data_IF_959791291313
#
_entry.id   IF_959791291313
#
_cell.length_a   1.000
_cell.length_b   1.000
_cell.length_c   1.000
_cell.angle_alpha   90.00
_cell.angle_beta   90.00
_cell.angle_gamma   90.00
#
_symmetry.space_group_name_H-M   'P 1'
#
loop_
_entity.id
_entity.type
_entity.pdbx_description
1 polymer ?
#
# COMPACT_ATOMS: atom_id res chain seq x y z
N UNK A 1 -14.91 9.07 5.36
CA UNK A 1 -13.18 9.25 5.03
C UNK A 1 -13.04 8.60 6.25
N UNK A 2 -11.86 7.46 6.24
CA UNK A 2 -11.26 7.20 7.49
C UNK A 2 -10.02 7.93 7.11
N UNK A 3 -9.35 8.31 8.34
CA UNK A 3 -7.64 8.52 8.61
C UNK A 3 -7.23 7.50 9.73
N UNK A 4 -5.95 7.15 9.27
CA UNK A 4 -4.91 6.41 10.31
C UNK A 4 -3.72 6.78 10.40
N UNK A 5 -3.29 7.54 11.35
CA UNK A 5 -1.87 7.59 11.49
C UNK A 5 -1.47 6.32 11.95
N UNK A 6 0.05 6.61 12.24
CA UNK A 6 1.10 5.99 12.34
C UNK A 6 0.40 4.86 14.05
N UNK A 7 0.21 5.64 14.69
CA UNK A 7 -0.46 4.92 15.94
C UNK A 7 -1.59 4.23 15.70
N UNK A 8 -2.50 4.54 15.12
CA UNK A 8 -3.68 3.57 15.12
C UNK A 8 -3.16 2.42 14.08
N UNK A 9 -2.09 2.52 12.91
CA UNK A 9 -1.88 1.55 11.96
C UNK A 9 -1.07 0.76 13.07
N UNK A 10 -0.23 1.18 14.26
CA UNK A 10 0.70 0.48 14.84
C UNK A 10 -0.72 -0.22 16.00
N UNK A 11 -1.68 -0.14 16.19
CA UNK A 11 -2.87 -0.72 17.02
C UNK A 11 -3.20 -1.66 16.40
N UNK A 12 -3.35 -1.85 15.00
CA UNK A 12 -3.96 -3.20 14.90
C UNK A 12 -3.37 -4.39 15.25
N UNK A 13 -4.26 -5.42 14.84
CA UNK A 13 -4.00 -7.07 15.20
C UNK A 13 -2.16 -7.50 14.58
N UNK A 14 -1.67 -7.58 15.42
CA UNK A 14 -0.04 -8.15 15.11
C UNK A 14 0.11 -9.14 13.84
N UNK A 15 -1.25 -9.91 13.98
CA UNK A 15 -1.34 -11.48 12.90
C UNK A 15 -1.33 -10.44 11.42
N UNK A 16 -1.61 -8.97 11.35
CA UNK A 16 -1.99 -8.26 9.97
C UNK A 16 -0.34 -7.48 9.82
N UNK A 17 0.36 -7.38 10.87
CA UNK A 17 1.55 -6.58 10.96
C UNK A 17 2.93 -7.25 10.06
N UNK A 18 3.69 -6.90 9.85
CA UNK A 18 4.70 -8.10 9.27
C UNK A 18 6.03 -7.68 9.08
N UNK A 19 7.09 -8.32 9.33
CA UNK A 19 9.06 -7.72 8.72
C UNK A 19 8.90 -8.04 7.41
N UNK A 20 8.91 -6.15 6.23
CA UNK A 20 9.54 -6.65 5.00
C UNK A 20 9.94 -7.58 4.85
N UNK A 21 11.21 -7.68 5.39
CA UNK A 21 12.52 -8.30 5.14
C UNK A 21 12.17 -9.85 4.80
N UNK A 22 10.91 -10.22 5.49
CA UNK A 22 10.37 -11.53 5.53
C UNK A 22 9.98 -12.45 3.88
N UNK A 23 9.85 -11.19 3.23
CA UNK A 23 9.11 -11.09 1.91
C UNK A 23 9.89 -10.23 0.63
N UNK A 24 10.50 -9.29 1.35
CA UNK A 24 11.31 -8.88 0.60
C UNK A 24 12.95 -8.55 1.28
N UNK A 25 13.98 -9.50 1.03
CA UNK A 25 14.95 -9.53 1.76
C UNK A 25 15.82 -8.04 1.93
N UNK A 26 15.83 -7.75 0.59
CA UNK A 26 16.97 -6.15 0.31
C UNK A 26 16.00 -4.77 0.70
N UNK A 27 14.66 -5.04 1.57
CA UNK A 27 13.80 -4.13 2.17
C UNK A 27 13.69 -4.28 3.57
N UNK A 28 13.72 -3.57 4.54
CA UNK A 28 13.99 -3.37 6.05
C UNK A 28 12.95 -3.09 6.64
N UNK A 29 12.00 -2.81 7.37
CA UNK A 29 10.76 -2.03 8.45
C UNK A 29 9.38 -3.15 8.26
N UNK A 30 8.66 -1.93 9.40
CA UNK A 30 7.76 -3.08 9.43
C UNK A 30 6.42 -2.57 8.58
N UNK A 31 5.49 -3.33 8.21
CA UNK A 31 4.44 -3.45 7.52
C UNK A 31 3.21 -4.11 7.80
N UNK A 32 2.12 -3.46 7.35
CA UNK A 32 0.68 -4.06 7.57
C UNK A 32 -0.05 -4.37 6.41
N UNK A 33 -0.64 -5.88 6.13
CA UNK A 33 -1.48 -6.05 4.75
C UNK A 33 -2.75 -4.78 5.02
N UNK A 34 -2.66 -4.49 3.54
CA UNK A 34 -3.80 -3.68 3.27
C UNK A 34 -4.98 -4.63 3.63
N UNK A 35 -5.19 -5.83 3.46
CA UNK A 35 -6.17 -7.03 3.71
C UNK A 35 -6.76 -5.96 5.08
N UNK A 36 -6.00 -5.91 5.93
CA UNK A 36 -6.39 -5.42 7.44
C UNK A 36 -7.21 -3.37 7.53
N UNK A 37 -6.52 -3.33 6.46
CA UNK A 37 -7.46 -1.45 6.01
C UNK A 37 -8.21 -1.68 5.11
N UNK A 38 -8.34 -2.38 4.51
CA UNK A 38 -9.79 -2.96 3.30
C UNK A 38 -10.43 -3.60 3.82
N UNK A 39 -10.34 -4.81 4.11
CA UNK A 39 -11.75 -5.65 4.67
C UNK A 39 -13.10 -4.94 5.10
N UNK A 40 -12.85 -4.06 5.93
CA UNK A 40 -13.85 -3.70 6.62
C UNK A 40 -14.93 -2.59 5.33
N UNK A 41 -14.00 -0.92 5.02
CA UNK A 41 -15.00 -0.41 4.00
C UNK A 41 -15.60 -1.43 2.84
N UNK A 42 -14.10 -1.99 2.18
CA UNK A 42 -14.58 -2.85 0.59
C UNK A 42 -15.69 -3.37 0.79
N UNK A 43 -15.91 -3.96 1.77
CA UNK A 43 -17.03 -5.22 1.72
C UNK A 43 -18.71 -4.37 2.10
N UNK A 44 -18.55 -3.09 2.52
CA UNK A 44 -19.43 -1.82 2.98
C UNK A 44 -19.68 -1.99 1.87
N UNK A 45 -19.46 -1.85 0.03
CA UNK A 45 -19.59 -0.88 -1.11
C UNK A 45 -19.23 -1.77 -1.90
N UNK A 46 -19.33 -3.24 -1.95
CA UNK A 46 -19.30 -4.05 -3.29
C UNK A 46 -18.16 -3.24 -3.99
N UNK A 47 -16.82 -2.99 -3.23
CA UNK A 47 -15.74 -2.77 -4.23
C UNK A 47 -14.64 -3.60 -5.13
N UNK A 48 -14.22 -3.68 -6.28
CA UNK A 48 -13.34 -4.38 -7.08
C UNK A 48 -12.15 -3.89 -7.42
N UNK A 49 -11.79 -2.20 -7.03
CA UNK A 49 -10.70 -1.93 -7.39
C UNK A 49 -9.93 -1.05 -6.07
N UNK A 50 -8.43 -0.35 -5.94
CA UNK A 50 -8.11 0.16 -5.02
C UNK A 50 -7.03 0.66 -6.14
N UNK A 51 -7.35 2.15 -5.49
CA UNK A 51 -6.42 2.94 -6.31
C UNK A 51 -5.47 3.59 -4.85
N UNK A 52 -4.18 3.40 -5.18
CA UNK A 52 -3.18 3.71 -4.19
C UNK A 52 -2.63 5.62 -4.35
N UNK A 53 -2.74 6.44 -4.01
CA UNK A 53 -2.19 7.89 -4.31
C UNK A 53 -1.01 8.25 -3.42
N UNK A 54 -0.05 8.43 -3.95
CA UNK A 54 1.13 9.28 -3.37
C UNK A 54 1.08 10.91 -2.60
N UNK A 55 1.26 11.63 -2.04
CA UNK A 55 1.58 12.82 -1.15
C UNK A 55 1.73 13.60 -2.19
N UNK A 56 2.35 13.69 -3.49
CA UNK A 56 3.03 14.64 -4.08
C UNK A 56 1.57 14.28 -5.76
N UNK A 57 0.61 13.66 -5.38
CA UNK A 57 -0.78 13.59 -5.88
C UNK A 57 -0.13 13.37 -7.80
N UNK A 58 1.71 12.98 -8.01
CA UNK A 58 1.48 12.83 -9.68
C UNK A 58 1.82 11.51 -9.41
N UNK A 59 1.82 10.89 -9.00
CA UNK A 59 1.90 9.06 -8.81
C UNK A 59 0.68 8.35 -8.22
N UNK A 60 -0.43 7.27 -8.90
CA UNK A 60 -1.28 6.53 -8.23
C UNK A 60 -1.30 5.02 -8.95
N UNK A 61 -1.33 3.94 -8.46
CA UNK A 61 -1.53 3.04 -8.72
C UNK A 61 -3.06 2.15 -8.59
N UNK A 62 -3.83 2.00 -9.88
CA UNK A 62 -4.84 1.25 -9.34
C UNK A 62 -5.06 -0.47 -9.50
N UNK A 63 -4.97 -1.02 -8.24
CA UNK A 63 -4.77 -2.67 -8.12
C UNK A 63 -6.50 -3.20 -8.20
N UNK A 64 -6.49 -4.44 -8.41
CA UNK A 64 -7.61 -5.51 -8.33
C UNK A 64 -7.65 -5.40 -6.90
N UNK A 65 -8.88 -5.08 -6.82
CA UNK A 65 -9.10 -5.65 -4.51
C UNK A 65 -8.79 -6.63 -4.03
N UNK A 66 -8.86 -7.86 -4.80
CA UNK A 66 -7.74 -9.11 -4.61
C UNK A 66 -6.50 -8.98 -4.68
N UNK A 67 -5.67 -8.14 -5.83
CA UNK A 67 -4.61 -8.23 -6.05
C UNK A 67 -3.56 -6.94 -4.72
N UNK A 68 -4.54 -6.16 -4.49
CA UNK A 68 -4.43 -5.59 -3.28
C UNK A 68 -4.44 -5.79 -1.92
N UNK A 69 -5.56 -7.36 -1.78
CA UNK A 69 -5.75 -7.69 -0.60
C UNK A 69 -4.86 -8.82 -0.27
N UNK A 70 -4.16 -10.12 -1.15
CA UNK A 70 -3.19 -10.50 -1.31
C UNK A 70 -1.52 -10.21 -1.32
N UNK A 71 -1.55 -9.29 -2.02
CA UNK A 71 0.23 -8.96 -2.12
C UNK A 71 0.45 -7.80 -1.59
N UNK A 72 -0.52 -6.92 -1.46
CA UNK A 72 -0.80 -5.06 -1.20
C UNK A 72 -0.12 -5.22 0.68
N UNK A 73 1.21 -4.63 0.78
CA UNK A 73 1.58 -4.17 2.01
C UNK A 73 1.65 -2.81 2.04
N UNK A 74 1.63 -2.17 3.57
CA UNK A 74 1.61 -0.85 3.38
C UNK A 74 2.86 -0.72 4.18
N UNK A 75 4.27 0.01 4.20
CA UNK A 75 5.28 -0.07 5.00
C UNK A 75 4.92 1.27 5.25
N UNK A 76 5.46 1.44 7.30
CA UNK A 76 4.96 2.73 7.91
C UNK A 76 6.51 2.54 8.93
N UNK A 77 6.92 2.14 9.22
CA UNK A 77 8.06 2.06 10.29
C UNK A 77 9.68 1.16 9.46
N UNK A 78 10.80 1.81 10.11
CA UNK A 78 11.49 0.96 9.50
C UNK A 78 12.84 1.29 11.01
N UNK A 79 13.14 0.16 11.69
CA UNK A 79 13.70 0.51 12.96
C UNK A 79 13.52 0.86 13.92
N UNK A 80 11.99 1.36 14.07
CA UNK A 80 11.51 1.53 15.25
C UNK A 80 10.68 2.93 14.80
N UNK A 81 11.45 3.57 13.76
CA UNK A 81 11.42 5.37 13.52
C UNK A 81 10.17 5.25 12.28
N UNK A 82 9.45 6.33 11.97
CA UNK A 82 8.95 6.67 11.02
C UNK A 82 9.36 6.30 9.63
N UNK A 83 8.92 5.96 8.57
CA UNK A 83 9.74 5.27 7.33
C UNK A 83 10.75 6.97 6.72
N UNK A 84 11.84 7.21 6.31
CA UNK A 84 12.11 8.47 6.21
C UNK A 84 11.43 8.47 4.48
N UNK A 85 11.51 9.47 4.09
CA UNK A 85 10.84 10.28 2.72
C UNK A 85 12.11 9.42 1.61
N UNK A 86 13.68 9.39 1.94
CA UNK A 86 14.58 8.91 1.35
C UNK A 86 13.74 7.20 1.17
N UNK A 87 13.36 6.76 1.85
CA UNK A 87 12.96 5.21 1.26
C UNK A 87 11.19 5.04 0.98
N UNK A 88 10.68 6.50 0.46
CA UNK A 88 9.54 6.57 -0.04
C UNK A 88 8.40 6.61 1.38
N UNK A 89 8.93 7.25 2.34
CA UNK A 89 8.50 7.71 3.35
C UNK A 89 7.04 8.73 3.45
N UNK A 90 6.72 9.10 4.73
CA UNK A 90 6.04 8.28 5.56
C UNK A 90 5.18 6.54 5.58
N UNK A 91 4.82 6.50 4.36
CA UNK A 91 3.99 5.27 4.40
C UNK A 91 4.49 5.02 2.74
N UNK A 92 4.45 3.74 2.68
CA UNK A 92 5.08 3.19 1.48
C UNK A 92 4.47 1.83 0.71
N UNK A 93 3.61 1.91 -0.10
CA UNK A 93 3.00 0.58 -0.93
C UNK A 93 4.07 -0.32 -1.30
N UNK A 94 4.03 -1.95 -0.94
CA UNK A 94 4.77 -2.41 -1.84
C UNK A 94 3.86 -3.77 -2.00
N UNK A 95 4.10 -4.56 -3.33
CA UNK A 95 3.15 -5.54 -3.67
C UNK A 95 4.03 -6.96 -4.44
N UNK A 96 4.68 -7.23 -3.25
CA UNK A 96 5.95 -8.34 -3.82
C UNK A 96 5.38 -10.14 -3.46
N UNK A 97 4.45 -10.30 -5.36
CA UNK A 97 4.70 -11.07 -5.49
C UNK A 97 3.23 -10.61 -6.68
N UNK A 98 3.19 -9.47 -7.18
CA UNK A 98 2.09 -9.03 -8.33
C UNK A 98 3.55 -9.16 -9.60
N UNK A 99 4.73 -8.67 -9.14
CA UNK A 99 5.35 -9.12 -10.24
C UNK A 99 5.49 -7.40 -11.08
N UNK A 100 4.60 -6.25 -10.72
CA UNK A 100 4.47 -5.26 -11.18
C UNK A 100 5.23 -3.90 -10.42
N UNK A 101 6.57 -3.79 -10.80
CA UNK A 101 7.40 -2.89 -9.72
C UNK A 101 6.35 -1.69 -9.50
N UNK A 102 5.55 -0.90 -10.46
CA UNK A 102 5.15 0.06 -10.79
C UNK A 102 3.99 0.04 -9.84
N UNK A 103 3.35 -0.65 -9.31
CA UNK A 103 2.14 -0.69 -8.07
C UNK A 103 2.65 -0.33 -6.80
N UNK A 104 4.56 -0.04 -6.81
CA UNK A 104 4.92 0.36 -5.16
C UNK A 104 4.73 1.85 -4.76
N UNK A 105 3.87 2.04 -4.58
CA UNK A 105 3.99 3.64 -4.47
C UNK A 105 4.37 4.24 -3.51
N UNK A 106 5.49 5.08 -3.77
CA UNK A 106 6.22 5.59 -2.58
C UNK A 106 4.88 6.78 -2.34
N UNK A 107 5.51 7.11 -0.57
CA UNK A 107 4.94 8.34 -0.08
C UNK A 107 3.19 8.23 -0.01
N UNK A 108 2.81 7.14 0.86
CA UNK A 108 1.24 7.00 0.11
C UNK A 108 0.66 8.16 1.11
N UNK A 109 -0.76 9.06 0.83
CA UNK A 109 -1.20 9.64 1.33
C UNK A 109 -2.69 9.36 1.28
N UNK A 110 -3.20 8.91 0.65
CA UNK A 110 -4.72 7.98 -0.09
C UNK A 110 -4.91 7.10 -0.47
N UNK A 111 -5.56 6.36 -0.35
CA UNK A 111 -5.80 4.93 -0.53
C UNK A 111 -7.64 4.99 -0.65
N UNK A 112 -7.63 5.00 -2.17
CA UNK A 112 -9.40 4.95 -2.54
C UNK A 112 -9.52 3.61 -3.43
N UNK A 113 -11.49 3.41 -2.55
CA UNK A 113 -11.63 1.89 -2.83
C UNK A 113 -12.56 2.40 -3.73
N UNK A 114 -13.19 2.01 -4.72
CA UNK A 114 -14.00 1.99 -6.05
C UNK A 114 -14.77 0.90 -6.71
N UNK A 115 -15.86 0.94 -7.42
CA UNK A 115 -16.45 0.08 -8.00
C UNK A 115 -15.84 0.63 -9.66
N UNK A 116 -15.14 -0.36 -10.27
CA UNK A 116 -14.36 -0.08 -11.41
C UNK A 116 -12.87 0.13 -11.24
N UNK A 117 -12.43 0.62 -12.26
CA UNK A 117 -11.09 1.17 -12.50
C UNK A 117 -11.10 2.33 -12.30
N UNK A 118 -9.87 3.05 -11.26
CA UNK A 118 -9.60 4.55 -10.82
C UNK A 118 -8.72 5.20 -11.51
N UNK A 119 -7.76 6.13 -11.06
CA UNK A 119 -7.26 6.78 -11.50
C UNK A 119 -5.73 6.17 -11.34
N UNK A 120 -5.45 5.59 -12.78
CA UNK A 120 -3.44 5.20 -12.76
C UNK A 120 -3.24 5.78 -13.51
N UNK A 121 -1.96 5.44 -12.87
CA UNK A 121 -0.62 6.95 -13.52
C UNK A 121 0.51 5.92 -14.23
N UNK A 122 0.14 4.95 -13.57
CA UNK A 122 1.46 3.85 -13.51
C UNK A 122 1.68 3.62 -15.67
N UNK A 123 3.05 3.58 -15.94
CA UNK A 123 3.06 3.91 -17.52
C UNK A 123 3.11 2.54 -18.30
N UNK A 124 1.66 2.91 -18.61
CA UNK A 124 0.67 2.10 -19.79
C UNK A 124 1.40 0.64 -20.45
N UNK A 125 3.35 0.64 -20.74
CA UNK A 125 3.72 -0.40 -21.45
C UNK A 125 5.36 -0.76 -20.51
N UNK A 126 5.54 -1.76 -20.40
CA UNK A 126 7.23 -2.14 -20.21
C UNK A 126 8.22 -1.22 -20.57
N UNK A 127 8.28 -0.39 -19.71
CA UNK A 127 9.50 0.22 -19.72
C UNK A 127 9.76 0.43 -18.31
N UNK A 128 10.87 -1.08 -17.63
CA UNK A 128 11.14 -0.99 -16.52
C UNK A 128 11.07 0.63 -15.14
N UNK A 129 10.22 0.03 -14.73
CA UNK A 129 10.74 0.05 -13.51
C UNK A 129 11.27 -1.02 -12.62
#
# INVERSE_FOLDING_TARGET
PVSLDRAAIAALPAEQQLDISTVMPNMKGKGIRLKALLDLPALAIKADHVTVHSADGKYSACLTLAQALEWGILLYEVDGEALPESKGGPYRLVTPGLGDLCANVKGVARIEVTIGTGIDTRPSVRTNC
#
